data_IF_722194060182
#
_entry.id   IF_722194060182
#
_cell.length_a   1.000
_cell.length_b   1.000
_cell.length_c   1.000
_cell.angle_alpha   90.00
_cell.angle_beta   90.00
_cell.angle_gamma   90.00
#
_symmetry.space_group_name_H-M   'P 1'
#
loop_
_entity.id
_entity.type
_entity.pdbx_description
1 polymer ?
#
# COMPACT_ATOMS: atom_id res chain seq x y z
N UNK A 1 35.24 11.70 1.63
CA UNK A 1 34.10 10.82 1.28
C UNK A 1 33.28 9.94 2.04
N UNK A 2 34.14 9.63 3.39
CA UNK A 2 32.69 9.53 4.14
C UNK A 2 31.71 10.21 4.95
N UNK A 3 31.64 11.91 4.91
CA UNK A 3 31.16 13.07 5.18
C UNK A 3 30.12 13.38 4.39
N UNK A 4 30.90 13.47 3.31
CA UNK A 4 30.15 13.72 1.24
C UNK A 4 29.09 12.76 1.66
N UNK A 5 29.48 11.46 1.84
CA UNK A 5 28.39 10.03 1.17
C UNK A 5 27.20 10.29 2.36
N UNK A 6 27.58 10.23 3.60
CA UNK A 6 26.58 10.38 4.37
C UNK A 6 25.23 12.01 4.45
N UNK A 7 26.50 12.85 4.27
CA UNK A 7 25.71 14.15 3.78
C UNK A 7 24.49 13.99 2.97
N UNK A 8 24.75 13.50 1.45
CA UNK A 8 24.42 13.13 0.72
C UNK A 8 22.98 12.13 0.96
N UNK A 9 23.14 11.16 0.90
CA UNK A 9 22.42 10.26 1.99
C UNK A 9 21.20 10.55 2.66
N UNK A 10 21.49 11.76 3.58
CA UNK A 10 20.45 11.88 4.37
C UNK A 10 19.85 13.27 3.62
N UNK A 11 20.88 14.18 3.22
CA UNK A 11 19.98 14.87 2.01
C UNK A 11 18.91 14.10 1.16
N UNK A 12 18.80 12.93 0.81
CA UNK A 12 18.12 12.40 -0.16
C UNK A 12 16.84 11.71 0.96
N UNK A 13 17.42 11.40 1.87
CA UNK A 13 16.07 10.52 2.77
C UNK A 13 15.32 12.22 3.33
N UNK A 14 15.62 12.75 3.29
CA UNK A 14 14.63 14.27 3.87
C UNK A 14 14.57 14.52 3.04
N UNK A 15 14.57 14.51 1.67
CA UNK A 15 14.27 14.97 0.02
C UNK A 15 12.60 14.49 -0.09
N UNK A 16 13.23 13.24 -0.01
CA UNK A 16 11.97 12.07 0.15
C UNK A 16 10.91 12.43 1.00
N UNK A 17 11.15 12.20 2.26
CA UNK A 17 10.16 12.41 3.72
C UNK A 17 9.33 13.47 2.96
N UNK A 18 10.15 14.78 2.53
CA UNK A 18 9.11 16.27 2.23
C UNK A 18 8.28 16.09 1.24
N UNK A 19 8.87 14.93 -0.04
CA UNK A 19 7.90 15.36 -1.16
C UNK A 19 6.91 13.97 -0.81
N UNK A 20 6.99 13.33 -0.05
CA UNK A 20 6.24 11.92 0.27
C UNK A 20 5.08 12.92 0.94
N UNK A 21 5.16 14.03 2.53
CA UNK A 21 4.92 14.25 2.85
C UNK A 21 3.63 15.24 2.50
N UNK A 22 4.02 16.14 0.84
CA UNK A 22 3.40 17.35 0.57
C UNK A 22 2.41 16.21 -0.51
N UNK A 23 2.61 15.52 -1.27
CA UNK A 23 1.63 14.23 -1.50
C UNK A 23 0.50 13.72 -0.70
N UNK A 24 1.19 13.30 0.52
CA UNK A 24 0.21 13.03 1.71
C UNK A 24 -0.88 14.16 2.00
N UNK A 25 -0.31 15.13 2.16
CA UNK A 25 -1.31 16.65 2.31
C UNK A 25 -1.53 16.68 1.10
N UNK A 26 -1.63 16.73 0.28
CA UNK A 26 -2.22 16.89 -0.92
C UNK A 26 -3.14 15.87 -1.50
N UNK A 27 -3.27 14.79 -0.90
CA UNK A 27 -4.27 14.19 -1.56
C UNK A 27 -5.30 14.04 -0.40
N UNK A 28 -5.26 14.07 0.98
CA UNK A 28 -6.03 14.17 2.54
C UNK A 28 -6.65 15.46 2.49
N UNK A 29 -6.06 16.66 1.56
CA UNK A 29 -6.64 18.00 2.10
C UNK A 29 -7.38 18.28 0.83
N UNK A 30 -6.96 18.54 -0.38
CA UNK A 30 -7.20 18.78 -1.50
C UNK A 30 -8.70 17.83 -2.43
N UNK A 31 -8.14 16.92 -2.37
CA UNK A 31 -9.09 15.77 -2.76
C UNK A 31 -10.97 15.86 -2.22
N UNK A 32 -11.79 16.15 -2.57
CA UNK A 32 -13.01 16.09 -2.30
C UNK A 32 -13.12 14.50 -2.10
N UNK A 33 -13.46 14.26 -0.41
CA UNK A 33 -13.90 13.19 0.29
C UNK A 33 -15.05 12.61 -0.24
N UNK A 34 -15.80 13.29 -1.23
CA UNK A 34 -16.89 12.68 -1.82
C UNK A 34 -16.44 11.73 -3.28
N UNK A 35 -15.11 12.10 -3.20
CA UNK A 35 -14.55 11.71 -4.71
C UNK A 35 -14.37 10.13 -4.43
N UNK A 36 -13.89 9.56 -2.93
CA UNK A 36 -13.56 8.27 -2.60
C UNK A 36 -14.01 7.62 -2.80
N UNK A 37 -15.63 7.68 -2.75
CA UNK A 37 -16.72 7.17 -2.52
C UNK A 37 -17.27 7.13 -4.27
N UNK A 38 -17.25 7.34 -4.94
CA UNK A 38 -17.60 7.61 -6.24
C UNK A 38 -18.25 6.05 -6.80
N UNK A 39 -17.01 5.49 -6.76
CA UNK A 39 -17.22 4.05 -7.08
C UNK A 39 -17.15 3.28 -6.38
N UNK A 40 -17.99 3.18 -4.72
CA UNK A 40 -18.31 1.89 -3.91
C UNK A 40 -19.62 2.25 -4.03
N UNK A 41 -19.80 0.68 -4.70
CA UNK A 41 -20.98 -0.28 -4.52
C UNK A 41 -21.55 -0.62 -3.08
N UNK A 42 -20.89 -0.50 -2.00
CA UNK A 42 -21.52 -0.79 -0.56
C UNK A 42 -22.21 0.37 -0.43
N UNK A 43 -21.85 1.82 -0.15
CA UNK A 43 -21.87 3.03 0.16
C UNK A 43 -23.17 3.44 -0.73
N UNK A 44 -23.27 2.80 -2.14
CA UNK A 44 -24.55 3.34 -2.89
C UNK A 44 -25.57 2.76 -2.63
N UNK A 45 -25.61 1.28 -1.97
CA UNK A 45 -27.12 0.54 -1.79
C UNK A 45 -27.36 0.94 -0.46
N UNK A 46 -26.72 1.52 0.76
CA UNK A 46 -26.55 2.30 1.93
C UNK A 46 -27.62 3.68 1.93
N UNK A 47 -28.53 3.79 2.32
CA UNK A 47 -29.66 4.85 2.74
C UNK A 47 -29.43 5.23 4.14
N UNK A 48 -30.03 6.74 4.28
CA UNK A 48 -30.00 7.43 5.27
C UNK A 48 -28.75 7.52 6.75
N UNK A 49 -29.07 6.93 8.33
CA UNK A 49 -28.11 6.71 8.94
C UNK A 49 -26.99 5.78 8.56
N UNK A 50 -27.54 5.04 8.31
CA UNK A 50 -26.70 3.49 8.11
C UNK A 50 -25.27 3.80 7.05
N UNK A 51 -26.03 5.22 6.16
CA UNK A 51 -25.04 5.27 4.82
C UNK A 51 -23.75 6.70 5.53
N UNK A 52 -24.42 7.27 6.16
CA UNK A 52 -23.25 8.01 7.08
C UNK A 52 -22.46 7.63 7.93
N UNK A 53 -22.90 6.65 8.75
CA UNK A 53 -22.17 5.76 9.61
C UNK A 53 -21.06 4.62 8.53
N UNK A 54 -21.31 4.47 8.17
CA UNK A 54 -20.41 3.53 6.91
C UNK A 54 -19.53 4.70 5.86
N UNK A 55 -19.61 5.82 5.95
CA UNK A 55 -18.79 6.74 5.54
C UNK A 55 -17.89 7.31 6.35
N UNK A 56 -18.26 7.89 7.48
CA UNK A 56 -17.38 8.08 8.88
C UNK A 56 -16.34 6.63 9.49
N UNK A 57 -17.37 5.21 9.65
CA UNK A 57 -16.25 4.22 9.57
C UNK A 57 -15.06 3.65 8.73
N UNK A 58 -15.83 4.39 7.38
CA UNK A 58 -14.65 4.42 6.13
C UNK A 58 -13.51 5.49 6.24
N UNK A 59 -14.31 6.71 6.80
CA UNK A 59 -12.62 7.78 6.94
C UNK A 59 -11.74 7.63 7.88
N UNK A 60 -12.29 6.55 8.71
CA UNK A 60 -11.67 6.26 9.62
C UNK A 60 -10.77 5.21 9.28
N UNK A 61 -11.13 4.04 8.80
CA UNK A 61 -10.02 2.65 8.13
C UNK A 61 -9.26 3.85 7.11
N UNK A 62 -9.21 4.61 6.43
CA UNK A 62 -8.93 5.33 5.38
C UNK A 62 -7.39 6.74 6.08
N UNK A 63 -7.46 6.60 7.38
CA UNK A 63 -7.07 7.61 8.32
C UNK A 63 -7.38 9.04 8.07
N UNK A 64 -8.70 9.78 8.08
CA UNK A 64 -8.93 10.94 7.64
C UNK A 64 -9.41 11.24 8.92
N UNK A 65 -9.66 11.11 10.16
CA UNK A 65 -10.23 11.47 11.41
C UNK A 65 -10.28 10.15 12.25
N UNK A 66 -10.27 10.29 13.25
CA UNK A 66 -10.49 9.58 14.97
C UNK A 66 -12.71 9.92 14.66
N UNK A 67 -13.52 8.62 14.64
CA UNK A 67 -14.51 8.02 14.91
C UNK A 67 -14.91 7.25 15.67
N UNK A 68 -15.97 7.36 16.64
CA UNK A 68 -16.93 6.80 17.34
C UNK A 68 -18.35 6.78 17.25
N UNK A 69 -18.56 5.35 17.76
CA UNK A 69 -20.14 5.51 17.80
C UNK A 69 -20.60 5.30 19.06
N UNK A 70 -21.40 5.03 20.07
CA UNK A 70 -21.77 6.08 21.42
C UNK A 70 -21.55 4.74 21.79
N UNK A 71 -21.36 3.35 21.59
CA UNK A 71 -20.83 2.59 22.63
C UNK A 71 -19.48 2.62 22.64
N UNK A 72 -18.94 2.90 21.80
CA UNK A 72 -17.12 2.88 21.69
C UNK A 72 -16.91 4.68 22.57
N UNK A 73 -17.14 5.56 22.65
CA UNK A 73 -17.70 6.44 23.47
C UNK A 73 -17.41 6.29 24.91
N UNK A 74 -18.10 5.63 25.20
CA UNK A 74 -19.10 4.97 26.64
C UNK A 74 -17.62 4.11 26.98
N UNK A 75 -16.88 3.26 26.14
CA UNK A 75 -15.96 2.58 26.27
C UNK A 75 -14.49 2.61 26.60
N UNK A 76 -14.31 4.41 25.93
CA UNK A 76 -13.40 4.94 25.46
C UNK A 76 -13.28 5.80 26.80
N UNK A 77 -14.59 6.26 27.32
CA UNK A 77 -14.37 6.55 29.24
C UNK A 77 -14.21 6.43 30.00
N UNK A 78 -13.88 4.49 29.94
CA UNK A 78 -14.32 3.86 30.95
C UNK A 78 -15.63 3.97 32.14
N UNK A 79 -16.89 4.22 30.97
CA UNK A 79 -18.13 3.91 31.85
C UNK A 79 -18.50 3.26 32.79
N UNK A 80 -18.89 3.35 34.21
CA UNK A 80 -19.07 2.17 35.13
C UNK A 80 -20.42 1.72 34.61
N UNK A 81 -21.49 2.51 33.93
CA UNK A 81 -22.98 2.00 33.49
C UNK A 81 -22.66 2.45 32.03
N UNK A 82 -22.66 0.81 31.47
CA UNK A 82 -22.21 1.36 29.63
C UNK A 82 -23.87 1.34 29.05
N UNK A 83 -25.03 0.62 29.94
CA UNK A 83 -26.50 0.90 29.47
C UNK A 83 -26.73 2.26 30.13
N UNK A 84 -26.25 2.91 31.14
CA UNK A 84 -27.04 4.28 31.16
C UNK A 84 -26.57 5.22 29.78
N UNK A 85 -25.08 4.52 29.77
CA UNK A 85 -24.00 5.42 28.98
C UNK A 85 -24.93 5.67 27.55
N UNK A 86 -25.32 4.66 27.02
CA UNK A 86 -25.93 4.02 25.79
C UNK A 86 -27.57 4.80 25.60
N UNK A 87 -28.15 5.10 26.52
CA UNK A 87 -29.66 5.40 27.01
C UNK A 87 -29.27 7.10 26.44
N UNK A 88 -29.84 7.51 25.64
CA UNK A 88 -30.17 8.92 25.13
C UNK A 88 -30.69 9.73 26.48
N UNK A 89 -29.78 10.82 26.88
CA UNK A 89 -30.55 11.87 27.95
C UNK A 89 -30.41 11.25 29.19
N UNK A 90 -29.41 9.93 29.63
CA UNK A 90 -29.24 9.96 30.50
C UNK A 90 -27.84 10.53 31.51
N UNK A 91 -27.62 10.81 32.65
CA UNK A 91 -26.67 11.84 33.08
C UNK A 91 -25.46 10.91 32.51
N UNK A 92 -24.81 9.64 32.75
CA UNK A 92 -23.90 9.21 31.99
C UNK A 92 -23.82 9.44 30.67
N UNK A 93 -24.65 9.28 29.61
CA UNK A 93 -24.78 9.72 28.41
C UNK A 93 -24.16 11.01 27.97
N UNK A 94 -25.08 12.02 28.74
CA UNK A 94 -24.66 13.66 29.01
C UNK A 94 -22.90 14.02 29.02
N UNK A 95 -22.61 13.13 29.97
CA UNK A 95 -21.46 13.47 30.66
C UNK A 95 -19.91 12.88 29.52
N UNK A 96 -20.40 11.39 28.89
CA UNK A 96 -19.62 10.97 27.69
C UNK A 96 -19.75 12.31 26.74
N UNK A 97 -20.78 12.59 26.29
CA UNK A 97 -20.57 13.75 25.14
C UNK A 97 -20.10 14.88 25.18
N UNK A 98 -20.39 15.68 26.48
CA UNK A 98 -19.33 16.78 27.16
C UNK A 98 -17.93 16.42 26.89
N UNK A 99 -17.88 15.13 27.33
CA UNK A 99 -16.31 14.80 27.66
C UNK A 99 -15.46 14.93 26.17
N UNK A 100 -16.34 14.16 25.13
CA UNK A 100 -15.71 13.86 24.22
C UNK A 100 -15.60 15.09 23.07
N UNK A 101 -16.85 16.21 23.37
CA UNK A 101 -16.29 17.51 22.84
C UNK A 101 -15.66 18.49 23.17
N UNK A 102 -15.35 18.44 24.69
CA UNK A 102 -14.40 18.96 25.35
C UNK A 102 -12.88 18.56 25.02
N UNK A 103 -12.68 17.34 24.04
CA UNK A 103 -11.42 17.00 23.46
C UNK A 103 -11.63 17.26 22.17
N UNK A 104 -11.95 17.79 21.56
CA UNK A 104 -12.58 18.82 20.27
C UNK A 104 -12.66 18.02 19.25
N UNK A 105 -14.05 16.97 19.87
CA UNK A 105 -14.33 16.25 18.19
C UNK A 105 -15.92 16.47 18.42
N UNK A 106 -16.59 16.76 16.82
CA UNK A 106 -18.11 16.95 16.73
C UNK A 106 -18.90 15.55 16.96
N UNK A 107 -19.83 16.17 17.77
CA UNK A 107 -20.93 14.94 18.60
C UNK A 107 -22.04 15.45 17.71
N UNK A 108 -22.67 14.55 16.34
CA UNK A 108 -23.62 14.85 16.08
C UNK A 108 -24.48 13.35 16.39
N UNK A 109 -26.04 14.08 16.72
CA UNK A 109 -27.09 13.28 16.75
C UNK A 109 -27.63 12.58 15.46
N UNK A 110 -28.03 11.47 15.14
CA UNK A 110 -28.38 11.11 13.52
C UNK A 110 -30.07 11.37 13.71
N UNK A 111 -30.52 12.10 12.71
CA UNK A 111 -31.64 12.76 12.50
C UNK A 111 -32.53 11.81 11.79
N UNK A 112 -32.14 11.21 10.82
CA UNK A 112 -32.88 10.34 9.64
C UNK A 112 -33.56 9.76 10.13
N UNK A 113 -34.62 9.07 9.67
CA UNK A 113 -35.88 8.05 10.31
C UNK A 113 -35.12 6.67 9.90
N UNK A 114 -34.57 5.86 10.69
CA UNK A 114 -34.55 4.33 10.89
C UNK A 114 -34.01 3.94 11.86
N UNK A 115 -33.47 2.54 12.27
CA UNK A 115 -33.31 2.18 13.86
C UNK A 115 -32.44 2.67 14.56
N UNK A 116 -31.07 3.93 13.92
CA UNK A 116 -30.13 4.48 14.66
C UNK A 116 -30.32 6.18 14.94
N UNK A 117 -31.77 5.82 14.58
CA UNK A 117 -32.51 7.26 14.52
C UNK A 117 -32.39 7.98 16.68
N UNK A 118 -31.55 9.07 16.95
CA UNK A 118 -31.31 9.68 18.01
C UNK A 118 -29.85 9.21 18.75
N UNK A 119 -29.27 7.97 17.90
CA UNK A 119 -27.99 7.46 18.15
C UNK A 119 -26.95 8.54 17.93
N UNK A 120 -26.14 8.87 19.03
CA UNK A 120 -25.04 10.34 18.72
C UNK A 120 -23.52 9.16 17.89
N UNK A 121 -22.90 10.10 17.41
CA UNK A 121 -21.72 9.96 16.81
C UNK A 121 -20.97 10.74 17.40
N UNK A 122 -19.76 10.52 17.11
CA UNK A 122 -18.52 11.79 17.43
C UNK A 122 -17.51 11.37 16.39
N UNK A 123 -16.63 12.57 15.80
CA UNK A 123 -15.86 12.45 14.59
C UNK A 123 -15.00 13.65 15.03
N UNK A 124 -13.66 13.84 14.45
CA UNK A 124 -12.89 14.26 14.73
C UNK A 124 -11.64 14.47 13.04
N UNK A 125 -11.72 15.32 12.72
CA UNK A 125 -10.84 15.35 11.54
C UNK A 125 -9.18 15.31 11.54
N UNK A 126 -8.30 14.66 11.39
CA UNK A 126 -7.09 15.52 11.71
C UNK A 126 -6.60 16.63 11.09
N UNK A 127 -5.68 16.99 11.79
CA UNK A 127 -4.56 18.35 11.54
C UNK A 127 -3.89 17.75 10.59
N UNK A 128 -3.38 18.42 9.32
CA UNK A 128 -2.14 18.14 8.51
C UNK A 128 -0.94 17.79 9.11
N UNK A 129 0.05 17.92 10.64
CA UNK A 129 0.80 17.49 11.56
C UNK A 129 0.36 15.90 12.38
N UNK A 130 -0.97 16.07 12.50
CA UNK A 130 -1.09 14.75 13.52
C UNK A 130 -1.21 13.25 12.17
N UNK A 131 -2.00 13.97 10.61
CA UNK A 131 -1.88 12.86 9.62
C UNK A 131 -0.67 12.12 9.29
N UNK A 132 0.49 13.59 8.89
CA UNK A 132 1.68 13.39 8.83
C UNK A 132 2.35 12.04 9.79
N UNK A 133 1.89 12.47 11.21
CA UNK A 133 2.38 11.89 12.23
C UNK A 133 2.28 10.36 12.08
N UNK A 134 0.58 10.03 11.91
CA UNK A 134 -0.06 8.94 12.12
C UNK A 134 0.46 7.99 10.90
N UNK A 135 0.77 8.46 9.52
CA UNK A 135 1.39 7.80 8.21
C UNK A 135 2.72 7.31 8.10
N UNK A 136 3.42 8.17 9.27
CA UNK A 136 4.84 7.50 9.35
C UNK A 136 5.10 6.78 10.28
N UNK A 137 4.41 7.03 11.41
CA UNK A 137 4.29 6.04 12.84
C UNK A 137 4.13 4.56 11.99
N UNK A 138 2.61 4.04 11.27
CA UNK A 138 2.22 3.41 10.65
C UNK A 138 3.29 2.97 9.43
N UNK A 139 3.91 3.58 9.10
CA UNK A 139 4.67 3.08 7.58
C UNK A 139 6.04 1.96 7.48
N UNK A 140 6.45 1.73 9.20
CA UNK A 140 7.36 0.99 8.44
C UNK A 140 6.93 -0.16 9.69
N UNK A 141 6.37 -1.74 9.32
CA UNK A 141 5.93 -2.42 9.87
C UNK A 141 7.15 -3.30 10.10
N UNK A 142 7.39 -3.70 11.52
CA UNK A 142 8.74 -4.71 11.47
C UNK A 142 7.82 -6.24 12.10
N UNK A 143 8.11 -7.10 11.67
CA UNK A 143 7.79 -8.53 12.27
C UNK A 143 8.69 -8.95 12.82
N UNK A 144 8.27 -9.55 14.32
CA UNK A 144 9.49 -10.27 15.27
C UNK A 144 7.82 -11.50 15.77
N UNK A 145 8.91 -12.30 16.65
CA UNK A 145 8.59 -13.80 17.26
C UNK A 145 7.30 -13.66 17.67
N UNK A 146 7.12 -12.60 18.24
CA UNK A 146 6.15 -12.05 19.73
C UNK A 146 4.39 -11.24 18.92
N UNK A 147 4.81 -11.59 17.45
CA UNK A 147 3.55 -10.72 16.79
C UNK A 147 2.21 -11.78 17.17
N UNK A 148 2.58 -13.17 16.66
CA UNK A 148 1.61 -13.96 17.18
C UNK A 148 0.94 -14.48 18.21
N UNK A 149 -0.23 -14.28 18.27
CA UNK A 149 -1.06 -14.65 19.45
C UNK A 149 -2.03 -15.58 19.13
N UNK A 150 -1.75 -17.01 18.97
CA UNK A 150 -2.95 -17.92 18.88
C UNK A 150 -3.34 -18.61 20.41
N UNK A 151 -4.45 -18.51 20.71
CA UNK A 151 -4.93 -19.03 21.82
C UNK A 151 -5.15 -20.86 22.17
N UNK A 152 -5.39 -20.98 20.50
CA UNK A 152 -5.42 -22.50 20.35
C UNK A 152 -3.86 -23.13 20.18
N UNK A 153 -2.78 -22.05 20.36
CA UNK A 153 -1.16 -22.84 20.11
C UNK A 153 -0.76 -21.76 20.93
N UNK A 154 -0.67 -21.58 22.30
CA UNK A 154 -0.37 -21.04 23.51
C UNK A 154 1.55 -21.01 23.61
N UNK A 155 1.32 -22.43 23.69
CA UNK A 155 2.93 -22.79 23.31
C UNK A 155 3.73 -23.08 22.41
N UNK A 156 3.57 -21.94 21.44
CA UNK A 156 4.09 -22.33 20.03
C UNK A 156 5.53 -21.78 20.35
N UNK A 157 6.37 -22.32 19.75
CA UNK A 157 7.60 -22.20 19.48
C UNK A 157 8.11 -20.73 19.46
N UNK A 158 8.70 -19.37 19.50
CA UNK A 158 9.11 -18.34 19.37
C UNK A 158 10.68 -18.31 19.10
N UNK A 159 11.26 -17.93 17.96
CA UNK A 159 12.24 -17.22 17.60
C UNK A 159 12.83 -17.20 16.35
N UNK A 160 14.05 -16.71 16.13
CA UNK A 160 14.57 -16.96 14.87
C UNK A 160 15.68 -18.55 14.72
N UNK A 161 15.46 -19.29 13.67
CA UNK A 161 15.90 -20.34 13.28
C UNK A 161 16.89 -19.73 11.63
N UNK A 162 18.14 -20.26 11.61
CA UNK A 162 18.36 -20.87 10.50
C UNK A 162 18.86 -22.20 9.78
N UNK A 163 17.73 -22.08 8.40
CA UNK A 163 17.88 -23.24 8.35
C UNK A 163 17.27 -23.56 6.78
N UNK A 164 17.18 -24.53 5.97
CA UNK A 164 17.39 -24.74 4.67
C UNK A 164 15.35 -24.11 4.02
N UNK A 165 15.19 -23.39 3.50
CA UNK A 165 13.95 -23.40 2.51
C UNK A 165 13.80 -24.62 1.69
N UNK A 166 12.47 -24.85 1.32
CA UNK A 166 11.90 -25.84 0.29
C UNK A 166 12.36 -26.41 -0.69
N UNK A 167 13.63 -25.62 -1.17
CA UNK A 167 14.38 -25.96 -2.72
C UNK A 167 15.46 -26.19 -2.08
N UNK A 168 15.69 -26.35 -0.29
CA UNK A 168 17.38 -27.06 -0.01
C UNK A 168 18.30 -25.56 -0.20
N UNK A 169 18.46 -23.80 0.14
CA UNK A 169 18.77 -22.81 -0.05
C UNK A 169 18.51 -22.40 1.34
N UNK A 170 19.34 -21.73 1.58
CA UNK A 170 19.76 -20.77 3.32
C UNK A 170 18.78 -20.09 3.27
N UNK A 171 17.95 -19.72 4.64
CA UNK A 171 16.90 -19.20 4.78
C UNK A 171 16.89 -18.59 6.19
N UNK A 172 16.15 -17.59 6.84
CA UNK A 172 16.25 -17.08 8.11
C UNK A 172 14.62 -17.92 8.36
N UNK A 173 14.18 -18.90 9.07
CA UNK A 173 12.77 -18.69 9.32
C UNK A 173 12.78 -17.99 10.56
N UNK A 174 11.03 -17.76 11.36
CA UNK A 174 10.76 -17.42 12.24
C UNK A 174 9.70 -17.98 12.51
N UNK A 175 9.54 -18.36 14.01
CA UNK A 175 8.23 -19.17 14.40
C UNK A 175 8.03 -18.06 15.38
N UNK A 176 6.11 -18.04 15.43
CA UNK A 176 6.16 -16.59 16.23
C UNK A 176 6.09 -15.34 15.41
N UNK A 177 6.22 -15.22 14.46
CA UNK A 177 6.39 -14.19 13.11
C UNK A 177 4.87 -14.38 12.66
N UNK A 178 4.50 -13.23 11.78
CA UNK A 178 3.36 -12.90 10.46
C UNK A 178 4.01 -14.12 9.57
N UNK A 179 5.37 -13.71 8.92
CA UNK A 179 5.98 -14.66 8.26
C UNK A 179 6.76 -15.69 8.55
N UNK A 180 6.68 -17.05 7.96
CA UNK A 180 7.52 -18.08 8.04
C UNK A 180 8.92 -17.70 7.72
N UNK A 181 9.33 -16.92 6.83
CA UNK A 181 10.27 -16.78 6.12
C UNK A 181 10.64 -15.58 6.23
N UNK A 182 11.80 -14.97 6.70
CA UNK A 182 12.51 -13.75 7.82
C UNK A 182 13.39 -12.99 6.47
N UNK A 183 14.17 -13.86 6.10
CA UNK A 183 15.18 -13.28 4.91
C UNK A 183 15.55 -15.16 4.27
N UNK A 184 15.14 -14.84 2.61
CA UNK A 184 15.55 -15.69 1.96
C UNK A 184 16.19 -15.40 0.62
N UNK A 185 16.72 -15.97 -0.34
CA UNK A 185 17.38 -15.85 -1.65
C UNK A 185 16.21 -16.53 -2.87
N UNK A 186 16.35 -16.03 -3.93
CA UNK A 186 15.97 -16.68 -5.09
C UNK A 186 16.64 -16.08 -6.04
N UNK A 187 16.32 -16.68 -7.70
CA UNK A 187 16.42 -16.07 -8.53
C UNK A 187 16.15 -14.82 -8.90
N UNK A 188 15.19 -14.37 -8.27
CA UNK A 188 14.64 -12.85 -8.60
C UNK A 188 15.55 -11.59 -8.32
N UNK A 189 15.87 -11.14 -8.68
CA UNK A 189 16.30 -9.08 -8.87
C UNK A 189 15.03 -8.73 -7.62
N UNK A 190 15.68 -8.37 -6.69
CA UNK A 190 17.03 -8.24 -5.91
C UNK A 190 16.83 -9.67 -5.32
N UNK A 191 18.08 -10.26 -5.88
CA UNK A 191 18.57 -12.12 -5.13
C UNK A 191 18.25 -12.21 -3.33
N UNK A 192 18.18 -11.02 -2.06
CA UNK A 192 17.79 -11.18 -1.38
C UNK A 192 16.48 -10.29 -1.03
N UNK A 193 15.84 -11.37 -0.24
CA UNK A 193 14.68 -10.88 0.12
C UNK A 193 14.10 -10.94 1.12
N UNK A 194 13.35 -10.01 2.28
CA UNK A 194 13.38 -9.92 3.69
C UNK A 194 11.69 -9.74 3.37
N UNK A 195 11.14 -10.39 4.73
CA UNK A 195 9.87 -10.17 5.44
C UNK A 195 9.81 -9.62 6.51
N UNK A 196 11.06 -9.56 7.25
CA UNK A 196 11.19 -8.41 8.40
C UNK A 196 10.90 -7.48 9.00
N UNK A 197 11.33 -6.87 7.70
CA UNK A 197 10.74 -5.44 7.34
C UNK A 197 9.42 -5.18 6.31
N UNK A 198 8.50 -4.41 6.40
CA UNK A 198 7.47 -4.10 5.52
C UNK A 198 7.56 -2.90 5.26
N UNK A 199 6.77 -1.81 4.20
CA UNK A 199 5.86 -0.62 4.59
C UNK A 199 4.67 -0.84 4.07
N UNK A 200 4.19 -0.27 4.98
CA UNK A 200 2.56 0.04 5.43
C UNK A 200 1.84 1.10 4.61
N UNK A 201 1.12 0.90 3.58
CA UNK A 201 0.42 2.60 3.02
C UNK A 201 -1.19 2.15 3.16
N UNK A 202 -1.14 1.92 4.23
CA UNK A 202 -2.88 1.65 4.49
C UNK A 202 -3.77 0.23 3.89
N UNK A 203 -4.61 0.43 3.84
CA UNK A 203 -5.86 -0.55 3.25
C UNK A 203 -6.09 0.27 2.01
N UNK A 204 -6.43 -0.75 0.54
CA UNK A 204 -6.62 -0.63 -0.74
C UNK A 204 -8.34 0.48 -0.99
N UNK A 205 -8.84 1.05 -1.48
CA UNK A 205 -10.08 1.22 -1.39
C UNK A 205 -10.17 2.20 -2.83
N UNK A 206 -11.61 2.51 -3.09
CA UNK A 206 -12.44 1.10 -3.46
C UNK A 206 -12.50 -0.07 -4.23
N UNK A 207 -11.69 -0.19 -5.01
CA UNK A 207 -11.59 -1.38 -6.00
C UNK A 207 -11.04 -2.55 -5.42
N UNK A 208 -10.28 -2.15 -4.55
CA UNK A 208 -9.70 -3.56 -3.66
C UNK A 208 -9.89 -3.49 -2.18
N UNK A 209 -11.16 -3.09 -1.72
CA UNK A 209 -11.67 -2.93 -0.31
C UNK A 209 -11.16 -4.03 0.08
N UNK A 210 -10.39 -3.46 1.51
CA UNK A 210 -10.22 -4.27 2.65
C UNK A 210 -9.02 -5.18 2.67
N UNK A 211 -7.83 -4.53 1.06
CA UNK A 211 -6.44 -5.45 0.81
C UNK A 211 -5.64 -4.35 1.06
N UNK A 212 -4.46 -4.88 1.85
CA UNK A 212 -3.70 -3.85 2.61
C UNK A 212 -2.95 -3.40 1.02
N UNK A 213 -2.83 -2.33 0.84
CA UNK A 213 -2.30 -1.18 -0.40
C UNK A 213 -0.76 -2.08 -0.97
N UNK A 214 -0.05 -2.62 0.04
CA UNK A 214 1.39 -3.04 -0.16
C UNK A 214 0.72 -4.15 -1.10
N UNK A 215 0.34 -5.28 -0.80
CA UNK A 215 0.14 -6.04 -1.39
C UNK A 215 -0.68 -5.82 -2.95
N UNK A 216 -1.47 -5.16 -2.99
CA UNK A 216 -2.24 -4.96 -4.42
C UNK A 216 -0.47 -4.64 -5.26
N UNK A 217 0.00 -3.98 -5.26
CA UNK A 217 0.86 -2.88 -5.83
C UNK A 217 2.19 -3.50 -5.65
N UNK A 218 2.30 -5.17 -5.33
CA UNK A 218 3.82 -5.67 -4.96
C UNK A 218 3.25 -7.14 -5.96
N UNK A 219 2.12 -7.94 -5.95
CA UNK A 219 1.71 -9.16 -6.41
C UNK A 219 1.39 -8.54 -7.97
N UNK A 220 2.31 -10.10 -8.50
CA UNK A 220 1.72 -10.06 -10.14
C UNK A 220 0.24 -9.94 -10.58
N UNK A 221 0.52 -9.68 -11.80
CA UNK A 221 -0.90 -9.42 -12.43
C UNK A 221 -0.94 -10.51 -13.57
N UNK A 222 -2.26 -10.59 -13.99
CA UNK A 222 -2.77 -11.60 -15.39
C UNK A 222 -3.20 -12.84 -14.62
N UNK A 223 -2.55 -14.21 -15.46
CA UNK A 223 -3.28 -15.39 -14.84
C UNK A 223 -2.22 -16.26 -14.18
N UNK A 224 -2.59 -16.82 -13.28
CA UNK A 224 -1.59 -17.85 -12.46
C UNK A 224 -0.60 -18.89 -12.79
N UNK A 225 0.85 -18.31 -12.61
CA UNK A 225 1.98 -19.30 -13.49
C UNK A 225 2.12 -20.60 -12.75
N UNK A 226 1.73 -21.85 -12.35
CA UNK A 226 1.72 -23.03 -11.43
C UNK A 226 3.09 -23.76 -12.41
N UNK A 227 3.84 -23.45 -10.92
CA UNK A 227 5.12 -24.07 -11.35
C UNK A 227 5.13 -25.63 -10.42
N UNK A 228 6.24 -26.73 -10.79
CA UNK A 228 5.98 -27.78 -9.96
C UNK A 228 6.88 -27.52 -8.66
N UNK A 229 6.70 -27.80 -7.22
CA UNK A 229 6.94 -27.09 -5.89
C UNK A 229 7.03 -28.70 -5.07
N UNK A 230 8.00 -28.89 -4.05
CA UNK A 230 7.70 -29.06 -2.76
C UNK A 230 7.37 -29.01 -1.80
N UNK A 231 5.68 -29.52 -1.58
CA UNK A 231 5.86 -28.65 -0.30
C UNK A 231 5.89 -29.13 0.95
N UNK A 232 6.14 -28.32 2.44
CA UNK A 232 6.68 -29.11 3.50
C UNK A 232 6.12 -30.27 3.95
N UNK A 233 4.85 -30.83 3.51
CA UNK A 233 4.27 -32.31 3.85
C UNK A 233 5.26 -33.51 2.71
N UNK A 234 6.06 -32.79 2.11
CA UNK A 234 6.90 -33.82 1.06
C UNK A 234 6.04 -34.24 0.00
N UNK A 235 4.85 -33.28 -0.38
CA UNK A 235 3.95 -33.54 -1.60
C UNK A 235 4.63 -32.70 -2.75
N UNK A 236 5.02 -33.92 -3.84
CA UNK A 236 4.94 -32.95 -5.05
C UNK A 236 3.90 -32.27 -5.44
N UNK A 237 3.50 -31.30 -5.93
CA UNK A 237 2.19 -30.42 -6.84
C UNK A 237 2.66 -29.44 -7.47
N UNK A 238 2.02 -29.44 -8.57
CA UNK A 238 1.79 -28.24 -9.85
C UNK A 238 1.07 -27.31 -8.52
N UNK A 239 2.08 -25.90 -8.82
CA UNK A 239 0.97 -24.90 -8.10
C UNK A 239 1.44 -23.40 -8.20
N UNK A 240 0.60 -22.53 -8.18
CA UNK A 240 1.25 -21.43 -8.49
C UNK A 240 1.72 -20.49 -6.72
N UNK A 241 1.44 -20.98 -5.45
CA UNK A 241 2.02 -20.54 -4.29
C UNK A 241 3.18 -20.48 -4.33
N UNK A 242 3.80 -19.29 -3.87
CA UNK A 242 5.10 -18.82 -3.30
C UNK A 242 5.51 -19.16 -1.86
N UNK A 243 5.37 -20.06 -1.33
CA UNK A 243 6.28 -20.69 -0.14
C UNK A 243 6.81 -19.31 0.90
N UNK A 244 7.89 -18.72 0.70
CA UNK A 244 8.37 -17.57 0.50
C UNK A 244 7.13 -16.70 1.75
N UNK A 245 6.25 -16.70 0.96
CA UNK A 245 5.38 -15.48 1.02
C UNK A 245 4.72 -16.14 2.09
N UNK A 246 4.42 -17.09 2.36
CA UNK A 246 3.52 -17.69 3.27
C UNK A 246 3.38 -16.79 4.61
N UNK A 247 2.09 -16.53 4.99
CA UNK A 247 1.44 -16.02 6.39
C UNK A 247 0.81 -16.58 7.47
N UNK A 248 1.32 -16.70 8.87
CA UNK A 248 0.23 -17.69 9.80
C UNK A 248 -0.60 -17.19 9.35
N UNK A 249 -1.85 -18.50 9.54
CA UNK A 249 -3.14 -18.47 9.39
C UNK A 249 -3.63 -19.82 10.78
N UNK A 250 -4.34 -18.55 11.53
CA UNK A 250 -4.93 -19.14 12.93
C UNK A 250 -6.17 -20.58 12.51
N UNK A 251 -6.41 -20.97 11.42
CA UNK A 251 -7.30 -21.80 11.11
C UNK A 251 -7.03 -22.36 9.64
N UNK A 252 -6.39 -23.30 10.14
CA UNK A 252 -6.07 -24.54 8.38
C UNK A 252 -7.25 -24.93 7.81
N UNK A 253 -7.26 -25.13 7.30
CA UNK A 253 -8.48 -26.29 6.15
C UNK A 253 -7.85 -27.61 5.79
N UNK A 254 -8.23 -28.48 5.58
CA UNK A 254 -7.86 -29.79 4.79
C UNK A 254 -7.05 -29.63 3.87
N UNK A 255 -7.14 -28.68 2.97
CA UNK A 255 -6.37 -28.61 1.99
C UNK A 255 -5.13 -28.09 2.62
N UNK A 256 -4.99 -27.25 3.46
CA UNK A 256 -3.35 -26.20 3.79
C UNK A 256 -2.62 -27.38 4.52
N UNK A 257 -3.38 -28.27 5.64
CA UNK A 257 -3.06 -29.81 6.19
C UNK A 257 -1.85 -30.46 5.13
N UNK A 258 -2.81 -30.69 4.03
CA UNK A 258 -2.12 -31.58 2.37
C UNK A 258 -0.93 -31.06 2.39
N UNK A 259 -1.10 -30.22 2.53
CA UNK A 259 0.46 -29.09 1.64
C UNK A 259 1.46 -28.59 2.91
N UNK A 260 0.89 -27.89 4.45
CA UNK A 260 1.69 -27.73 5.23
C UNK A 260 1.53 -28.35 6.49
N UNK A 261 2.90 -28.45 7.21
CA UNK A 261 3.13 -28.92 8.57
C UNK A 261 2.86 -28.23 9.57
N UNK A 262 2.38 -26.57 9.01
CA UNK A 262 2.45 -25.63 10.30
C UNK A 262 1.36 -24.59 10.11
N UNK A 263 0.89 -23.84 10.71
CA UNK A 263 -0.18 -22.90 10.37
C UNK A 263 0.54 -21.40 9.34
N UNK A 264 1.46 -22.28 8.56
CA UNK A 264 2.10 -20.90 7.81
C UNK A 264 1.34 -21.37 6.34
N UNK A 265 0.10 -21.19 6.10
CA UNK A 265 -1.08 -22.03 4.94
C UNK A 265 -0.83 -21.11 4.17
N UNK A 266 -1.13 -19.36 4.52
CA UNK A 266 -1.79 -18.24 3.68
C UNK A 266 -0.77 -17.37 2.74
N UNK A 267 -0.18 -17.99 1.72
CA UNK A 267 0.27 -17.52 0.88
C UNK A 267 0.21 -16.69 -0.37
N UNK A 268 1.26 -15.68 -0.89
CA UNK A 268 0.96 -15.49 -2.09
C UNK A 268 1.26 -15.99 -3.72
N UNK A 269 0.81 -15.90 -4.21
CA UNK A 269 0.72 -16.56 -5.85
C UNK A 269 1.40 -15.92 -6.97
N UNK A 270 1.61 -16.69 -7.66
CA UNK A 270 2.75 -16.55 -8.80
C UNK A 270 1.98 -15.92 -9.55
N UNK A 271 2.10 -14.79 -10.52
CA UNK A 271 1.61 -14.30 -12.00
C UNK A 271 2.67 -14.71 -13.07
N UNK A 272 1.67 -14.68 -14.04
CA UNK A 272 2.50 -14.50 -15.66
C UNK A 272 3.02 -13.31 -15.46
N UNK A 273 2.26 -11.98 -15.32
CA UNK A 273 2.92 -10.64 -15.72
C UNK A 273 3.39 -9.99 -14.04
N UNK A 274 4.05 -9.09 -14.52
CA UNK A 274 5.18 -8.38 -13.31
C UNK A 274 3.96 -7.45 -12.13
N UNK A 275 4.13 -7.52 -10.79
CA UNK A 275 3.56 -6.55 -10.51
C UNK A 275 3.65 -4.67 -10.61
N UNK A 276 2.88 -3.87 -10.28
CA UNK A 276 2.83 -2.60 -10.52
C UNK A 276 4.36 -1.98 -10.21
N UNK A 277 4.78 -2.31 -9.28
CA UNK A 277 6.13 -2.06 -8.55
C UNK A 277 7.28 -2.80 -9.57
N UNK A 278 7.08 -3.97 -10.01
CA UNK A 278 8.12 -4.43 -10.78
C UNK A 278 8.68 -3.90 -12.10
N UNK A 279 7.08 -3.34 -12.64
CA UNK A 279 6.72 -2.35 -13.22
C UNK A 279 7.61 -1.31 -13.45
N UNK A 280 7.62 -0.39 -12.54
CA UNK A 280 7.59 0.93 -12.30
C UNK A 280 9.28 1.02 -11.84
N UNK A 281 10.34 -0.15 -11.43
CA UNK A 281 11.20 -0.75 -11.46
C UNK A 281 11.70 -0.36 -13.21
N UNK A 282 11.41 -1.30 -14.14
CA UNK A 282 11.51 -1.57 -14.94
C UNK A 282 11.73 -0.21 -15.88
N UNK A 283 10.58 0.44 -15.65
CA UNK A 283 10.35 1.27 -16.58
C UNK A 283 11.80 2.68 -15.60
N UNK A 284 11.50 2.69 -14.66
CA UNK A 284 12.84 3.76 -13.91
C UNK A 284 14.30 3.19 -14.28
N UNK A 285 14.67 2.05 -13.81
CA UNK A 285 15.85 1.46 -14.49
C UNK A 285 16.36 1.98 -16.41
N UNK A 286 15.23 1.31 -16.94
CA UNK A 286 15.33 1.49 -18.59
C UNK A 286 15.68 3.01 -18.64
N UNK A 287 14.76 4.00 -17.98
CA UNK A 287 15.00 5.54 -18.45
C UNK A 287 16.41 5.76 -17.95
N UNK A 288 16.22 5.71 -16.68
CA UNK A 288 18.06 5.88 -16.18
C UNK A 288 18.92 5.29 -17.24
N UNK A 289 18.91 4.23 -18.23
CA UNK A 289 20.13 3.59 -18.51
C UNK A 289 20.04 4.90 -19.89
N UNK A 290 18.69 5.18 -20.41
CA UNK A 290 18.63 5.57 -22.07
C UNK A 290 19.18 7.26 -21.21
N UNK A 291 19.06 7.43 -20.20
CA UNK A 291 19.34 9.18 -19.99
C UNK A 291 21.03 9.13 -19.74
N UNK A 292 21.48 8.14 -19.58
CA UNK A 292 22.89 8.20 -19.10
C UNK A 292 23.45 8.04 -20.79
N UNK A 293 22.79 6.70 -21.58
CA UNK A 293 23.62 6.67 -23.04
C UNK A 293 23.22 7.58 -24.39
N UNK A 294 21.82 8.69 -23.77
CA UNK A 294 21.59 9.45 -24.75
C UNK A 294 21.61 10.88 -24.32
N UNK A 295 20.85 11.16 -23.25
CA UNK A 295 20.45 12.78 -22.88
C UNK A 295 22.32 12.97 -22.77
N UNK A 296 23.03 12.36 -21.40
CA UNK A 296 24.30 12.89 -21.35
C UNK A 296 25.42 12.97 -22.44
N UNK A 297 25.28 12.30 -23.10
CA UNK A 297 26.28 12.43 -24.61
C UNK A 297 25.55 13.74 -25.07
N UNK A 298 24.69 14.05 -25.30
CA UNK A 298 23.63 15.17 -26.05
C UNK A 298 24.20 16.26 -25.38
N UNK A 299 24.10 16.38 -24.06
CA UNK A 299 24.18 17.55 -23.49
C UNK A 299 25.74 17.75 -23.69
N UNK A 300 26.29 16.93 -23.18
CA UNK A 300 28.00 17.29 -23.48
C UNK A 300 28.46 17.86 -24.68
N UNK A 301 27.71 16.96 -25.82
CA UNK A 301 28.25 17.76 -26.99
C UNK A 301 27.51 19.19 -27.34
N UNK A 302 26.38 19.37 -26.83
CA UNK A 302 25.94 20.48 -26.63
C UNK A 302 27.09 21.57 -26.06
N UNK A 303 27.07 21.18 -25.05
CA UNK A 303 28.12 22.58 -24.19
C UNK A 303 29.55 22.33 -24.73
N UNK A 304 29.96 21.16 -25.47
CA UNK A 304 31.16 21.38 -26.87
C UNK A 304 30.84 22.08 -28.03
N UNK A 305 29.73 22.03 -28.64
CA UNK A 305 29.59 22.93 -29.84
C UNK A 305 28.91 24.02 -29.55
N UNK A 306 28.78 25.16 -28.83
CA UNK A 306 28.26 26.45 -28.43
C UNK A 306 27.91 26.70 -29.60
N UNK A 307 27.05 27.26 -29.89
CA UNK A 307 26.34 28.28 -30.79
C UNK A 307 26.18 27.74 -32.31
N UNK A 308 26.59 26.02 -32.61
CA UNK A 308 26.24 25.14 -33.55
C UNK A 308 25.05 24.60 -33.53
N UNK A 309 24.28 23.99 -34.50
CA UNK A 309 23.44 22.78 -35.28
C UNK A 309 23.06 22.48 -33.83
N UNK A 310 23.91 21.46 -33.31
CA UNK A 310 23.33 20.63 -31.83
C UNK A 310 23.39 21.50 -30.67
N UNK A 311 24.11 22.40 -29.94
CA UNK A 311 23.44 23.61 -29.33
C UNK A 311 21.76 24.18 -29.60
N UNK A 312 22.20 24.83 -30.51
CA UNK A 312 20.28 25.45 -30.93
C UNK A 312 19.68 24.37 -31.28
N UNK A 313 19.69 22.91 -31.57
CA UNK A 313 18.49 22.40 -31.58
C UNK A 313 18.12 21.68 -30.32
N UNK A 314 19.16 21.50 -29.38
CA UNK A 314 19.05 21.27 -27.85
C UNK A 314 18.11 22.56 -27.42
N UNK A 315 18.63 23.38 -27.50
CA UNK A 315 17.60 25.02 -26.65
C UNK A 315 16.93 24.60 -27.11
N UNK A 316 16.12 24.71 -28.52
CA UNK A 316 14.79 24.78 -28.59
C UNK A 316 14.17 23.62 -28.33
N UNK A 317 14.52 22.12 -27.88
CA UNK A 317 13.53 21.39 -27.39
C UNK A 317 13.79 21.84 -26.11
N UNK A 318 14.63 22.37 -25.10
CA UNK A 318 14.53 22.16 -23.89
C UNK A 318 13.36 23.15 -23.59
N UNK A 319 13.30 24.23 -24.49
CA UNK A 319 12.23 25.38 -24.40
C UNK A 319 10.82 24.85 -24.99
N UNK A 320 11.00 23.99 -25.64
CA UNK A 320 9.45 22.97 -25.78
C UNK A 320 9.04 22.46 -24.74
N UNK A 321 9.70 21.55 -24.24
CA UNK A 321 9.38 20.78 -22.64
C UNK A 321 8.98 21.72 -22.03
N UNK A 322 10.06 23.02 -21.94
CA UNK A 322 9.66 24.06 -20.42
C UNK A 322 7.79 24.79 -20.75
N UNK A 323 7.92 25.22 -21.77
CA UNK A 323 6.70 25.78 -22.37
C UNK A 323 5.10 24.78 -22.14
N UNK A 324 5.03 23.51 -22.45
CA UNK A 324 4.24 22.42 -22.64
C UNK A 324 4.03 21.92 -21.18
N UNK A 325 2.49 21.83 -21.08
CA UNK A 325 2.27 21.27 -20.06
C UNK A 325 2.54 19.53 -19.74
N UNK A 326 3.31 19.28 -19.21
CA UNK A 326 3.37 17.48 -18.97
C UNK A 326 2.50 16.81 -19.71
N UNK A 327 1.12 17.05 -19.18
CA UNK A 327 0.20 16.11 -19.46
C UNK A 327 -0.07 16.30 -20.95
N UNK A 328 0.38 17.45 -21.60
CA UNK A 328 -0.82 17.66 -22.99
C UNK A 328 0.65 17.04 -23.99
N UNK A 329 2.12 17.09 -23.24
CA UNK A 329 2.96 16.97 -24.12
C UNK A 329 2.77 14.72 -24.20
N UNK A 330 2.44 14.58 -22.68
CA UNK A 330 2.65 13.12 -22.88
C UNK A 330 1.51 12.21 -23.72
N UNK A 331 -0.23 13.14 -23.94
CA UNK A 331 -1.09 12.83 -24.86
C UNK A 331 -0.38 12.87 -26.35
N UNK A 332 0.15 14.26 -26.52
CA UNK A 332 1.02 14.64 -28.06
C UNK A 332 1.32 13.04 -28.31
N UNK A 333 2.66 12.85 -27.51
CA UNK A 333 3.24 11.67 -27.75
C UNK A 333 3.02 10.73 -27.71
N UNK A 334 1.70 10.33 -27.38
CA UNK A 334 1.00 9.18 -27.17
C UNK A 334 0.13 9.04 -28.58
N UNK A 335 -0.56 9.93 -28.69
CA UNK A 335 -1.21 10.44 -30.25
C UNK A 335 0.01 9.79 -31.22
N UNK A 336 0.85 10.48 -31.78
CA UNK A 336 1.71 10.53 -32.38
C UNK A 336 2.73 8.76 -32.12
N UNK A 337 2.83 8.16 -31.26
CA UNK A 337 3.09 6.78 -31.50
C UNK A 337 2.20 5.75 -31.25
N UNK A 338 1.07 5.90 -31.25
CA UNK A 338 -0.31 5.46 -31.60
C UNK A 338 -0.60 5.81 -32.84
N UNK A 339 -0.12 6.38 -34.08
CA UNK A 339 -0.35 6.87 -35.08
C UNK A 339 0.89 5.65 -36.32
N UNK A 340 2.12 5.48 -35.24
CA UNK A 340 2.90 4.08 -35.62
C UNK A 340 2.89 2.96 -35.26
N UNK A 341 1.77 2.62 -34.63
CA UNK A 341 1.67 1.22 -34.74
C UNK A 341 1.89 1.08 -33.07
N UNK A 342 2.16 1.81 -31.87
CA UNK A 342 2.62 2.16 -30.93
C UNK A 342 1.33 2.17 -29.89
N UNK A 343 1.32 0.79 -28.84
CA UNK A 343 -0.26 0.91 -27.97
C UNK A 343 -0.14 2.42 -27.36
N UNK A 344 -1.28 2.51 -27.29
CA UNK A 344 -2.33 3.60 -26.77
C UNK A 344 -2.38 3.33 -25.19
N UNK A 345 -2.29 1.85 -24.79
CA UNK A 345 -2.59 1.69 -23.25
C UNK A 345 -1.44 0.59 -23.07
N UNK A 346 -0.71 0.27 -21.93
CA UNK A 346 -0.22 -0.83 -21.27
C UNK A 346 -0.28 -2.36 -21.57
N UNK A 347 -1.81 -2.23 -21.13
CA UNK A 347 -2.35 -3.37 -21.27
C UNK A 347 -2.82 -4.21 -23.07
N UNK A 348 -2.64 -3.42 -23.81
CA UNK A 348 -2.76 -3.63 -25.19
C UNK A 348 -1.87 -4.87 -25.86
N UNK A 349 -0.80 -4.67 -25.62
CA UNK A 349 0.20 -5.47 -26.00
C UNK A 349 1.00 -6.25 -25.01
N UNK A 350 0.56 -6.38 -23.82
CA UNK A 350 1.21 -6.93 -22.74
C UNK A 350 2.57 -6.87 -22.31
N UNK A 351 3.05 -7.46 -21.66
CA UNK A 351 4.22 -7.56 -20.62
C UNK A 351 5.48 -8.35 -21.14
N UNK A 352 4.54 -8.85 -22.22
CA UNK A 352 5.77 -9.40 -23.46
C UNK A 352 6.23 -8.64 -24.27
N UNK A 353 5.85 -7.59 -24.65
CA UNK A 353 6.18 -7.12 -25.72
C UNK A 353 6.95 -5.46 -25.28
N UNK A 354 8.05 -5.53 -26.23
CA UNK A 354 9.18 -4.19 -25.54
C UNK A 354 8.15 -3.12 -26.41
N UNK A 355 7.51 -3.03 -26.90
CA UNK A 355 6.43 -1.66 -27.44
C UNK A 355 5.81 -1.26 -25.96
N UNK A 356 5.34 -2.06 -25.41
CA UNK A 356 5.06 -1.84 -24.48
C UNK A 356 5.57 -0.59 -23.28
N UNK A 357 6.82 -1.16 -23.21
CA UNK A 357 7.55 -0.23 -22.52
C UNK A 357 8.35 0.87 -23.19
N UNK A 358 7.70 1.41 -24.30
CA UNK A 358 8.23 2.25 -24.88
C UNK A 358 7.44 3.38 -24.98
N UNK A 359 6.59 3.42 -24.86
CA UNK A 359 5.05 4.42 -24.83
C UNK A 359 3.93 3.41 -24.41
N UNK A 360 3.60 3.42 -23.81
CA UNK A 360 2.33 3.24 -22.85
C UNK A 360 1.42 3.47 -22.66
#
# INVERSE_FOLDING_TARGET
>A
MKKYIWTRLLKSIISILIVVSIVVIMLYTLIPVSKIFENDPARQKLKTNYKTVYTYSRLEDLGYLDYYTIGEMCLAKDSQDINACITAGSDENIRVLNEFEADGFTVEKLQQFDEMQGNSIAYRYYGVLELLGNFYKKLIVIDHPFKIHDPKNPDMERGYSIGLDHNNVPAIKCSGCEYKYQLYFNTSFPFIHTNALKLNFGISYPTNAGVPTMDVISTGQGTMDSFEQTFPTGEVLKSPILQHTCKYKYETDHLDQKRFDDNYANCALKYDSPSMIQTSYIFGISSLILAYLISLPYAIAMARNKGKFVDKSGIVLINILIAVPSLALIFFVKYIGFAFGMPDKFPQLGFTNIKSYILP
#
